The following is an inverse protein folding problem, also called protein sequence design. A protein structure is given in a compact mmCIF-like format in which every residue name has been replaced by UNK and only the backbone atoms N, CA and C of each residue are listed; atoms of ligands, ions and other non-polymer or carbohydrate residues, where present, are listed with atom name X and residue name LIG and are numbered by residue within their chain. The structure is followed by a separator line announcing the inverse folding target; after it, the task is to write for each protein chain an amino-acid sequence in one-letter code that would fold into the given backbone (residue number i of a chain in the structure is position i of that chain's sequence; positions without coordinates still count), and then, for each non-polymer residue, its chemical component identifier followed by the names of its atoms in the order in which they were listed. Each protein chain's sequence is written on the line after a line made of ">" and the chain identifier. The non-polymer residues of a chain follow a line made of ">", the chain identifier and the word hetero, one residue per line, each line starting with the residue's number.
data_IF_042476168300
#
_entry.id   IF_042476168300
#
_cell.length_a   1.000
_cell.length_b   1.000
_cell.length_c   1.000
_cell.angle_alpha   90.00
_cell.angle_beta   90.00
_cell.angle_gamma   90.00
#
_symmetry.space_group_name_H-M   'P 1'
#
loop_
_entity.id
_entity.type
_entity.pdbx_description
1 polymer ?
#
# COMPACT_ATOMS: atom_id res chain seq x y z
N UNK A 1 4.61 0.29 30.05
CA UNK A 1 4.51 1.27 28.96
C UNK A 1 5.23 0.39 28.21
N UNK A 2 4.72 0.00 26.93
CA UNK A 2 4.99 -0.77 26.33
C UNK A 2 4.88 0.44 25.02
N UNK A 3 5.92 1.57 24.32
CA UNK A 3 5.79 1.65 23.47
C UNK A 3 6.61 1.60 22.09
N UNK A 4 7.15 0.54 22.35
CA UNK A 4 7.21 -0.22 21.18
C UNK A 4 7.48 -0.82 19.89
N UNK A 5 5.99 -0.84 19.56
CA UNK A 5 5.04 -1.19 18.83
C UNK A 5 5.19 -0.49 17.11
N UNK A 6 5.40 0.53 17.39
CA UNK A 6 5.60 1.56 15.93
C UNK A 6 6.79 1.18 15.12
N UNK A 7 7.80 1.45 16.36
CA UNK A 7 8.95 0.70 15.56
C UNK A 7 9.39 -0.58 15.06
N UNK A 8 9.12 -1.19 15.73
CA UNK A 8 9.02 -2.82 15.40
C UNK A 8 9.14 -2.87 13.87
N UNK A 9 7.60 -2.19 13.76
CA UNK A 9 7.29 -2.63 12.74
C UNK A 9 8.51 -1.97 11.33
N UNK A 10 8.87 -0.96 11.61
CA UNK A 10 10.00 -0.67 10.78
C UNK A 10 11.34 -0.90 10.53
N UNK A 11 11.55 -2.26 11.54
CA UNK A 11 13.26 -2.73 11.20
C UNK A 11 13.11 -4.06 11.04
N UNK A 12 11.79 -4.94 10.57
CA UNK A 12 11.52 -6.12 10.04
C UNK A 12 12.05 -5.91 8.78
N UNK A 13 13.39 -6.78 8.59
CA UNK A 13 13.78 -6.65 7.05
C UNK A 13 12.80 -7.17 5.89
N UNK A 14 12.62 -6.71 4.39
CA UNK A 14 11.54 -6.73 3.85
C UNK A 14 11.15 -8.02 3.69
N UNK A 15 10.50 -8.76 3.81
CA UNK A 15 10.10 -10.45 3.60
C UNK A 15 9.70 -10.49 2.01
N UNK A 16 10.56 -10.89 1.28
CA UNK A 16 9.85 -11.29 -0.04
C UNK A 16 9.24 -12.35 -0.21
N UNK A 17 8.30 -11.59 -1.20
CA UNK A 17 7.10 -12.33 -2.24
C UNK A 17 8.18 -13.94 -2.25
N UNK A 18 7.58 -14.80 -2.04
CA UNK A 18 7.93 -16.38 -2.40
C UNK A 18 7.60 -16.49 -4.13
N UNK A 19 6.48 -15.58 -4.74
CA UNK A 19 5.73 -15.58 -5.62
C UNK A 19 6.34 -14.59 -6.63
N UNK A 20 7.43 -13.52 -6.25
CA UNK A 20 8.02 -12.66 -6.63
C UNK A 20 8.76 -13.29 -8.20
N UNK A 21 8.18 -12.52 -9.04
CA UNK A 21 9.16 -13.07 -10.51
C UNK A 21 8.55 -14.85 -10.90
N UNK A 22 7.67 -14.92 -10.50
CA UNK A 22 6.92 -15.74 -11.12
C UNK A 22 5.37 -16.07 -11.69
N UNK A 23 4.49 -16.93 -12.80
CA UNK A 23 3.65 -16.15 -12.73
C UNK A 23 2.78 -17.19 -12.09
N UNK A 24 1.85 -16.80 -11.77
CA UNK A 24 0.81 -17.84 -10.37
C UNK A 24 -0.74 -18.00 -10.65
N UNK A 25 -1.08 -19.01 -10.25
CA UNK A 25 -2.79 -19.32 -10.19
C UNK A 25 -3.48 -19.40 -8.65
N UNK A 26 -4.44 -18.84 -8.22
CA UNK A 26 -5.26 -19.32 -7.22
C UNK A 26 -5.62 -21.19 -7.39
N UNK A 27 -5.19 -21.53 -6.17
CA UNK A 27 -5.67 -23.09 -5.91
C UNK A 27 -6.23 -23.05 -4.85
N UNK A 28 -7.90 -23.20 -5.16
CA UNK A 28 -9.03 -22.92 -3.62
C UNK A 28 -8.51 -24.59 -2.95
N UNK A 29 -8.44 -24.42 -1.68
CA UNK A 29 -8.60 -25.22 -0.61
C UNK A 29 -9.06 -25.01 0.36
N UNK A 30 -10.64 -25.80 1.28
CA UNK A 30 -11.38 -25.71 1.56
C UNK A 30 -11.04 -25.82 3.08
N UNK A 31 -9.72 -26.57 3.37
CA UNK A 31 -8.62 -26.73 5.00
C UNK A 31 -8.22 -25.22 4.82
N UNK A 32 -7.92 -24.49 4.62
CA UNK A 32 -7.42 -23.51 4.33
C UNK A 32 -7.76 -22.66 5.44
N UNK A 33 -7.30 -21.14 5.85
CA UNK A 33 -7.81 -19.73 6.30
C UNK A 33 -8.37 -19.24 5.32
N UNK A 34 -9.95 -18.63 5.25
CA UNK A 34 -10.19 -17.14 4.66
C UNK A 34 -9.34 -16.27 4.29
N UNK A 35 -8.90 -15.97 3.02
CA UNK A 35 -7.77 -14.65 2.83
C UNK A 35 -8.55 -13.08 2.71
N UNK A 36 -7.96 -12.17 2.39
CA UNK A 36 -8.48 -10.95 2.63
C UNK A 36 -9.83 -11.04 1.33
N UNK A 37 -9.92 -11.43 0.37
CA UNK A 37 -10.87 -11.72 -0.74
C UNK A 37 -11.63 -12.68 -0.48
N UNK A 38 -12.10 -13.01 0.57
CA UNK A 38 -13.17 -14.04 1.17
C UNK A 38 -12.95 -15.18 0.75
N UNK A 39 -11.79 -15.85 0.32
CA UNK A 39 -11.87 -17.49 -0.53
C UNK A 39 -10.91 -18.05 0.51
N UNK A 40 -11.21 -19.23 0.27
CA UNK A 40 -9.82 -20.06 0.83
C UNK A 40 -9.09 -21.26 0.21
N UNK A 41 -7.77 -20.67 0.12
CA UNK A 41 -7.18 -21.13 -1.18
C UNK A 41 -5.63 -20.49 -0.80
N UNK A 42 -4.56 -20.88 -1.91
CA UNK A 42 -3.23 -20.00 -1.98
C UNK A 42 -2.96 -20.03 -3.35
N UNK A 43 -1.84 -19.41 -3.64
CA UNK A 43 -1.34 -19.12 -4.28
C UNK A 43 0.32 -20.31 -4.69
N UNK A 44 -0.46 -20.54 -6.37
CA UNK A 44 0.92 -21.81 -7.02
C UNK A 44 1.44 -21.28 -7.94
N UNK A 45 2.58 -21.21 -7.85
CA UNK A 45 3.57 -20.70 -9.18
C UNK A 45 3.70 -21.74 -10.10
N UNK A 46 3.49 -20.88 -11.61
CA UNK A 46 3.14 -21.63 -12.23
C UNK A 46 4.31 -21.68 -13.51
N UNK A 47 5.55 -20.67 -13.06
CA UNK A 47 6.44 -20.24 -14.24
C UNK A 47 6.98 -19.57 -13.68
N UNK A 48 8.35 -18.95 -14.86
CA UNK A 48 8.40 -17.92 -14.97
C UNK A 48 7.65 -16.44 -15.05
N UNK A 49 7.34 -15.22 -14.71
CA UNK A 49 6.84 -14.37 -15.27
C UNK A 49 7.51 -13.88 -16.92
N UNK A 50 6.43 -13.81 -17.85
CA UNK A 50 6.93 -13.79 -19.13
C UNK A 50 6.78 -12.18 -20.00
N UNK A 51 6.87 -11.33 -17.99
CA UNK A 51 6.95 -10.22 -18.84
C UNK A 51 8.18 -9.31 -18.95
N UNK A 52 8.24 -8.85 -19.89
CA UNK A 52 9.68 -8.44 -20.19
C UNK A 52 9.62 -6.85 -20.90
N UNK A 53 9.86 -6.09 -19.51
CA UNK A 53 9.93 -5.12 -19.48
C UNK A 53 10.38 -4.11 -21.00
N UNK A 54 9.96 -3.53 -21.62
CA UNK A 54 10.19 -2.25 -23.27
C UNK A 54 11.06 -1.12 -22.67
N UNK A 55 11.87 -0.98 -24.41
CA UNK A 55 12.21 0.36 -23.50
C UNK A 55 11.42 1.47 -23.28
N UNK A 56 10.49 1.37 -23.21
CA UNK A 56 9.32 3.07 -23.34
C UNK A 56 8.98 2.59 -21.63
N UNK A 57 9.15 1.25 -20.81
CA UNK A 57 8.33 1.07 -19.72
C UNK A 57 9.98 1.02 -18.91
N UNK A 58 11.15 0.87 -19.08
CA UNK A 58 12.44 1.18 -18.42
C UNK A 58 12.96 2.76 -18.66
N UNK A 59 13.04 3.27 -19.63
CA UNK A 59 13.73 4.96 -19.58
C UNK A 59 12.30 5.37 -19.67
N UNK A 60 11.49 5.67 -20.90
CA UNK A 60 10.78 6.97 -20.68
C UNK A 60 9.40 7.08 -19.83
N UNK A 61 8.31 6.40 -19.71
CA UNK A 61 7.85 6.22 -18.39
C UNK A 61 8.39 6.75 -17.08
N UNK A 62 9.64 5.93 -16.69
CA UNK A 62 10.32 6.20 -15.45
C UNK A 62 10.67 7.76 -15.41
N UNK A 63 11.01 8.32 -17.02
CA UNK A 63 11.56 9.76 -16.29
C UNK A 63 10.44 10.61 -16.47
N UNK A 64 9.35 10.70 -17.30
CA UNK A 64 8.16 10.75 -16.51
C UNK A 64 7.53 10.85 -15.68
N UNK A 65 7.37 9.38 -15.12
CA UNK A 65 7.38 9.36 -13.06
C UNK A 65 7.61 10.07 -12.32
N UNK A 66 9.25 10.59 -12.69
CA UNK A 66 10.05 11.07 -12.05
C UNK A 66 9.99 12.93 -11.93
N UNK A 67 9.86 13.31 -13.64
CA UNK A 67 9.04 14.45 -13.57
C UNK A 67 8.02 15.01 -12.80
N UNK A 68 7.15 13.95 -13.18
CA UNK A 68 5.64 14.26 -12.63
C UNK A 68 5.98 14.47 -10.92
N UNK A 69 6.04 13.35 -10.47
CA UNK A 69 6.24 13.14 -9.04
C UNK A 69 6.99 14.22 -8.18
N UNK A 70 8.48 14.25 -8.94
CA UNK A 70 9.11 15.45 -7.99
C UNK A 70 8.59 17.06 -8.58
N UNK A 71 7.91 17.32 -9.60
CA UNK A 71 6.64 18.44 -9.62
C UNK A 71 5.70 18.41 -8.72
N UNK A 72 5.18 17.34 -8.31
CA UNK A 72 3.82 17.76 -7.42
C UNK A 72 4.63 17.48 -6.13
N UNK A 73 5.26 16.61 -6.02
CA UNK A 73 6.20 17.58 -4.33
C UNK A 73 6.21 18.24 -4.11
N UNK A 74 7.04 19.39 -4.82
CA UNK A 74 7.16 20.28 -4.87
C UNK A 74 6.04 21.71 -4.63
N UNK A 75 4.75 21.35 -5.23
CA UNK A 75 3.83 22.65 -5.85
C UNK A 75 2.95 22.13 -4.09
N UNK A 76 3.06 20.08 -3.84
CA UNK A 76 1.93 20.31 -2.91
C UNK A 76 2.89 20.30 -1.89
N UNK A 77 3.71 20.40 -1.41
CA UNK A 77 4.61 20.45 -0.09
C UNK A 77 3.75 21.63 1.07
N UNK A 78 3.29 22.84 0.58
CA UNK A 78 2.69 23.54 1.56
C UNK A 78 1.30 22.77 2.29
N UNK A 79 0.48 22.00 1.47
CA UNK A 79 -0.39 21.12 1.91
C UNK A 79 -0.18 20.36 2.82
N UNK A 80 1.18 19.13 1.97
CA UNK A 80 1.67 18.21 2.88
C UNK A 80 2.40 19.03 4.68
N UNK A 81 2.81 20.06 4.29
CA UNK A 81 2.99 20.32 5.86
C UNK A 81 1.41 20.65 6.96
N UNK A 82 0.48 21.27 6.06
CA UNK A 82 -0.40 21.83 6.61
C UNK A 82 -1.33 20.63 7.21
N UNK A 83 -1.34 19.91 6.14
CA UNK A 83 -2.18 18.10 6.64
C UNK A 83 -0.96 17.21 7.66
N UNK A 84 -0.12 17.06 7.74
CA UNK A 84 0.79 16.79 8.64
C UNK A 84 0.68 17.56 9.88
N UNK A 85 0.62 18.82 10.49
CA UNK A 85 -0.08 19.34 11.63
C UNK A 85 -0.73 19.34 12.07
N UNK A 86 -2.01 19.01 10.98
CA UNK A 86 -3.46 18.70 11.67
C UNK A 86 -3.64 17.66 12.12
N UNK A 87 -2.80 16.72 11.49
CA UNK A 87 -2.73 15.23 11.91
C UNK A 87 -2.16 14.66 13.39
N UNK A 88 -1.34 15.43 13.61
CA UNK A 88 -0.29 15.87 15.17
C UNK A 88 -1.49 16.41 16.08
N UNK A 89 -1.85 17.60 15.38
CA UNK A 89 -3.07 18.20 16.36
C UNK A 89 -4.01 17.64 16.81
N UNK A 90 -4.74 16.51 15.50
CA UNK A 90 -6.08 16.15 16.49
C UNK A 90 -5.88 14.65 17.12
N UNK A 91 -4.65 13.90 16.98
CA UNK A 91 -4.28 13.06 17.16
C UNK A 91 -2.79 12.89 17.15
N UNK A 92 -1.76 12.94 18.22
CA UNK A 92 -0.26 12.86 18.31
C UNK A 92 0.18 11.81 18.17
N UNK A 93 1.02 11.65 17.18
CA UNK A 93 2.00 10.26 16.89
C UNK A 93 2.32 10.98 15.16
N UNK A 94 2.69 9.48 14.87
CA UNK A 94 2.94 9.42 13.27
C UNK A 94 1.89 10.27 12.26
N UNK A 95 2.79 10.85 11.19
CA UNK A 95 1.62 11.47 10.31
C UNK A 95 1.34 10.31 9.30
N UNK A 96 2.44 9.64 8.61
CA UNK A 96 2.34 8.76 7.99
C UNK A 96 1.65 6.82 8.61
N UNK A 97 1.04 6.76 7.52
CA UNK A 97 0.93 5.10 7.39
C UNK A 97 1.59 4.59 6.62
N UNK A 98 2.04 3.15 6.85
CA UNK A 98 2.27 2.39 5.85
C UNK A 98 1.53 1.09 5.50
N UNK A 99 1.21 0.77 4.45
CA UNK A 99 0.80 -0.38 4.07
C UNK A 99 1.65 -1.57 3.29
N UNK A 100 1.86 -2.19 3.85
CA UNK A 100 2.30 -3.83 3.06
C UNK A 100 1.40 -4.07 1.59
N UNK A 101 1.73 -4.07 0.43
CA UNK A 101 1.39 -3.92 -0.95
C UNK A 101 1.60 -5.24 -1.85
N UNK A 102 1.41 -5.47 -2.76
CA UNK A 102 2.09 -5.87 -3.58
C UNK A 102 2.22 -5.24 -5.58
N UNK A 103 4.07 -4.95 -5.77
CA UNK A 103 3.59 -4.29 -6.89
C UNK A 103 4.33 -5.20 -8.05
N UNK A 104 4.66 -4.42 -9.09
CA UNK A 104 5.60 -4.62 -10.02
C UNK A 104 6.07 -6.29 -9.91
N UNK A 105 6.10 -7.54 -10.72
CA UNK A 105 6.95 -8.44 -10.73
C UNK A 105 6.66 -9.48 -8.74
N UNK A 106 4.99 -9.19 -8.56
CA UNK A 106 5.33 -9.57 -7.23
C UNK A 106 5.61 -9.06 -5.98
N UNK A 107 6.78 -8.10 -6.07
CA UNK A 107 7.71 -7.60 -5.28
C UNK A 107 6.73 -6.68 -4.13
N UNK A 108 6.91 -7.30 -3.05
CA UNK A 108 6.46 -6.12 -1.68
C UNK A 108 6.76 -4.92 -1.60
N UNK A 109 6.29 -3.65 -1.06
CA UNK A 109 6.75 -2.32 -0.86
C UNK A 109 5.64 -2.29 0.23
N UNK A 110 6.01 -1.14 0.83
CA UNK A 110 5.79 -0.30 1.97
C UNK A 110 4.56 0.80 1.08
N UNK A 111 3.27 0.92 1.23
CA UNK A 111 2.46 1.80 0.53
C UNK A 111 1.98 3.09 1.24
N UNK A 112 2.54 4.08 1.67
CA UNK A 112 2.46 5.82 2.08
C UNK A 112 1.01 5.80 1.95
N UNK A 113 0.43 6.53 3.50
CA UNK A 113 -0.74 7.07 3.27
C UNK A 113 -1.03 8.21 4.45
N UNK A 114 -1.53 9.00 4.40
CA UNK A 114 -1.52 10.17 5.59
C UNK A 114 -2.44 9.24 6.47
N UNK A 115 -2.13 9.46 7.81
CA UNK A 115 -2.64 8.60 8.75
C UNK A 115 -4.42 9.47 9.62
N UNK A 116 -5.13 8.55 9.03
CA UNK A 116 -6.69 8.97 8.92
C UNK A 116 -7.25 8.51 10.68
N UNK A 117 -6.83 7.39 10.76
CA UNK A 117 -7.37 6.74 11.93
C UNK A 117 -6.44 6.98 13.12
N UNK A 118 -7.04 6.40 14.41
CA UNK A 118 -6.58 6.80 15.54
C UNK A 118 -4.80 5.88 15.37
N UNK A 119 -4.50 5.91 16.92
CA UNK A 119 -3.18 4.93 17.08
C UNK A 119 -3.95 3.56 17.20
N UNK A 120 -5.32 3.72 18.38
CA UNK A 120 -6.02 2.71 18.93
C UNK A 120 -6.60 1.86 18.16
N UNK A 121 -6.44 2.20 16.36
CA UNK A 121 -7.55 1.13 16.16
C UNK A 121 -6.06 0.28 15.97
N UNK A 122 -7.06 -1.08 15.70
CA UNK A 122 -6.21 -2.76 15.63
C UNK A 122 -5.56 -2.39 13.90
N UNK A 123 -4.29 -3.06 14.60
CA UNK A 123 -4.18 -2.95 13.10
C UNK A 123 -3.66 -4.06 12.01
N UNK A 124 -4.14 -5.43 12.49
CA UNK A 124 -4.50 -6.49 12.01
C UNK A 124 -5.70 -6.85 10.99
N UNK A 125 -6.92 -5.57 11.61
CA UNK A 125 -8.00 -6.00 11.04
C UNK A 125 -8.21 -4.91 10.00
N UNK A 126 -8.88 -5.43 9.12
CA UNK A 126 -8.97 -4.88 7.45
C UNK A 126 -10.08 -3.68 8.04
N UNK A 127 -9.81 -2.35 7.51
CA UNK A 127 -11.23 -0.97 8.15
C UNK A 127 -12.61 -1.79 8.08
N UNK A 128 -13.00 -2.78 6.96
CA UNK A 128 -14.46 -2.84 6.30
C UNK A 128 -14.71 -4.56 7.61
N UNK A 129 -13.59 -4.84 8.09
CA UNK A 129 -14.43 -5.96 8.93
C UNK A 129 -13.95 -5.23 10.54
N UNK A 130 -13.78 -4.16 11.11
CA UNK A 130 -13.78 -3.38 12.30
C UNK A 130 -15.29 -3.45 12.55
N UNK A 131 -16.13 -3.27 13.86
CA UNK A 131 -17.36 -3.25 14.46
C UNK A 131 -17.05 -1.82 14.73
N UNK A 132 -17.69 -0.95 13.73
CA UNK A 132 -18.29 0.87 14.18
C UNK A 132 -16.71 1.41 13.65
N UNK A 133 -15.96 1.24 12.31
CA UNK A 133 -15.06 2.05 11.71
C UNK A 133 -15.23 3.28 12.13
N UNK A 134 -15.96 4.32 12.22
CA UNK A 134 -16.32 5.52 12.35
C UNK A 134 -15.59 5.79 13.69
N UNK A 135 -15.75 4.92 14.40
CA UNK A 135 -14.82 5.41 16.09
C UNK A 135 -13.72 5.43 15.84
N UNK A 136 -13.19 5.18 14.94
CA UNK A 136 -11.61 4.93 14.83
C UNK A 136 -10.90 6.19 13.62
N UNK A 137 -12.01 6.55 13.40
CA UNK A 137 -11.47 7.76 12.41
C UNK A 137 -11.53 9.39 12.79
N UNK A 138 -10.21 9.49 12.82
CA UNK A 138 -9.86 11.21 13.65
C UNK A 138 -10.96 12.45 12.83
N UNK A 139 -10.96 13.46 13.45
CA UNK A 139 -11.80 14.30 12.96
C UNK A 139 -11.37 15.05 11.68
N UNK A 140 -9.35 15.36 11.45
CA UNK A 140 -9.09 15.74 10.46
C UNK A 140 -9.11 14.27 9.31
N UNK A 141 -9.11 13.09 9.85
CA UNK A 141 -9.04 11.73 9.02
C UNK A 141 -9.94 11.68 8.51
N UNK A 142 -11.07 11.82 8.94
CA UNK A 142 -12.76 12.25 8.27
C UNK A 142 -12.40 13.23 7.15
N UNK A 143 -11.99 14.27 7.29
CA UNK A 143 -12.16 14.88 5.90
C UNK A 143 -11.05 14.90 5.33
N UNK A 144 -10.11 14.08 5.33
CA UNK A 144 -8.80 13.72 4.75
C UNK A 144 -8.74 12.39 3.81
N UNK A 145 -10.16 11.57 3.76
CA UNK A 145 -10.31 10.46 3.76
C UNK A 145 -11.70 10.95 2.38
N UNK A 146 -12.56 11.96 2.75
CA UNK A 146 -13.64 12.37 1.94
C UNK A 146 -13.23 12.96 1.00
N UNK A 147 -11.56 13.42 0.63
CA UNK A 147 -11.27 14.44 -0.25
C UNK A 147 -9.90 13.39 -1.08
N UNK A 148 -9.74 12.47 -0.61
CA UNK A 148 -8.85 11.42 -0.85
C UNK A 148 -7.26 12.06 -0.52
N UNK A 149 -7.21 13.26 0.18
CA UNK A 149 -5.86 13.60 0.34
C UNK A 149 -5.06 12.71 1.22
N UNK A 150 -5.26 11.02 1.76
CA UNK A 150 -4.70 10.69 2.71
C UNK A 150 -3.82 10.09 1.38
N UNK A 151 -4.37 9.87 0.18
CA UNK A 151 -3.53 9.44 -0.61
C UNK A 151 -2.33 9.73 -1.29
N UNK A 152 -2.01 11.41 -0.95
CA UNK A 152 -1.10 12.29 -1.65
C UNK A 152 0.11 11.83 -1.34
N UNK A 153 0.62 10.90 -0.11
CA UNK A 153 1.98 10.16 0.72
C UNK A 153 2.24 9.22 -1.03
N UNK A 154 1.60 8.67 -1.68
CA UNK A 154 1.59 7.75 -2.92
C UNK A 154 2.91 8.70 -3.72
N UNK A 155 2.60 10.26 -3.78
CA UNK A 155 3.34 10.61 -4.58
C UNK A 155 4.80 10.32 -4.61
N UNK A 156 5.37 10.18 -3.57
CA UNK A 156 6.54 9.53 -3.29
C UNK A 156 7.09 8.38 -3.25
N UNK A 157 6.18 7.39 -3.32
CA UNK A 157 6.24 5.81 -3.79
C UNK A 157 6.11 6.30 -5.37
N UNK A 158 6.19 7.30 -5.97
CA UNK A 158 6.18 6.72 -7.22
C UNK A 158 7.15 7.38 -7.98
N UNK A 159 7.33 8.44 -6.92
CA UNK A 159 8.82 9.14 -7.20
C UNK A 159 10.44 8.11 -6.37
N UNK A 160 10.49 7.49 -5.58
CA UNK A 160 11.23 6.45 -5.40
C UNK A 160 10.65 4.93 -6.42
N UNK A 161 9.97 4.90 -7.55
CA UNK A 161 9.52 4.09 -7.97
C UNK A 161 9.13 2.53 -8.09
N UNK A 162 8.10 2.75 -6.56
CA UNK A 162 7.26 1.88 -6.17
C UNK A 162 5.89 1.70 -6.97
N UNK A 163 5.67 2.84 -7.46
CA UNK A 163 4.89 2.70 -8.21
C UNK A 163 4.79 3.50 -9.51
N UNK A 164 4.13 3.67 -10.67
CA UNK A 164 3.91 4.71 -11.46
C UNK A 164 2.51 5.60 -11.33
N UNK A 165 2.64 6.76 -12.24
CA UNK A 165 1.47 7.65 -12.31
C UNK A 165 0.12 6.87 -13.35
N UNK A 166 1.26 6.22 -14.46
CA UNK A 166 0.19 5.23 -15.08
C UNK A 166 0.42 3.68 -15.07
N UNK A 167 -0.59 3.21 -14.11
CA UNK A 167 -0.65 1.34 -13.81
C UNK A 167 -1.32 1.09 -13.32
N UNK A 168 -1.69 -0.42 -13.24
CA UNK A 168 -2.76 -1.11 -12.15
C UNK A 168 -2.34 -0.89 -10.64
N UNK A 169 -3.69 -0.14 -9.97
CA UNK A 169 -3.26 0.04 -8.31
C UNK A 169 -2.83 -1.31 -7.60
N UNK A 170 -1.92 -1.25 -7.09
CA UNK A 170 -1.06 -2.29 -6.48
C UNK A 170 -2.18 -2.91 -5.21
N UNK A 171 -1.94 -4.26 -4.95
CA UNK A 171 -3.08 -4.94 -4.20
C UNK A 171 -2.48 -5.49 -2.95
N UNK A 172 -3.49 -5.78 -2.14
CA UNK A 172 -3.21 -6.09 -0.49
C UNK A 172 -2.13 -7.31 -0.56
N UNK A 173 -1.40 -6.91 0.08
CA UNK A 173 -1.01 -8.24 0.27
C UNK A 173 -1.20 -10.28 0.29
N UNK A 174 -2.08 -10.07 1.00
CA UNK A 174 -3.47 -11.19 0.99
C UNK A 174 -4.23 -11.18 0.39
N UNK A 175 -4.41 -10.02 -1.22
CA UNK A 175 -5.28 -10.51 -1.94
C UNK A 175 -5.31 -11.49 -2.95
N UNK A 176 -4.99 -12.75 -2.88
CA UNK A 176 -4.31 -13.86 -4.02
C UNK A 176 -5.33 -14.11 -5.18
N UNK A 177 -6.73 -13.88 -5.05
CA UNK A 177 -7.15 -13.98 -6.47
C UNK A 177 -7.05 -12.88 -7.46
N UNK A 178 -7.09 -11.61 -6.94
CA UNK A 178 -6.41 -10.62 -7.66
C UNK A 178 -4.97 -10.54 -8.01
N UNK A 179 -4.25 -11.24 -7.26
CA UNK A 179 -2.93 -11.34 -8.02
C UNK A 179 -2.82 -12.38 -9.21
N UNK A 180 -3.61 -13.72 -8.87
CA UNK A 180 -3.34 -14.85 -9.39
C UNK A 180 -4.59 -14.05 -11.30
N UNK A 181 -5.26 -13.31 -11.18
CA UNK A 181 -6.35 -12.59 -12.10
C UNK A 181 -5.48 -11.74 -13.16
N UNK A 182 -4.32 -10.99 -12.26
CA UNK A 182 -3.33 -10.22 -12.93
C UNK A 182 -2.44 -10.83 -13.82
N UNK A 183 -2.22 -12.29 -13.77
CA UNK A 183 -1.43 -13.14 -14.49
C UNK A 183 -2.00 -13.58 -15.61
N UNK A 184 -3.58 -14.03 -15.82
CA UNK A 184 -4.08 -14.43 -16.78
C UNK A 184 -3.98 -13.13 -18.07
#
# INVERSE_FOLDING_TARGET
>A
PENGGLLVALDKPEEQNPMQGKMVRFVENETEPENADGVRGHLEAVGPSEHHAGIYERGFKRILDLVLSFGALVVLSPVFLILALWIVKDDPGPVLFTQKRIGKDKQYFKLHKFRSMKLSTPHNVPTHMLENPEQYITKSGRFIRAHSLDELPQIWDIFIGNMSVIGPRPGLWNQDLLTAERDK
#
